data_IF_406320198228
#
_entry.id   IF_406320198228
#
_cell.length_a   1.000
_cell.length_b   1.000
_cell.length_c   1.000
_cell.angle_alpha   90.00
_cell.angle_beta   90.00
_cell.angle_gamma   90.00
#
_symmetry.space_group_name_H-M   'P 1'
#
loop_
_entity.id
_entity.type
_entity.pdbx_description
1 polymer ?
#
# COMPACT_ATOMS: atom_id res chain seq x y z
N UNK A 1 -3.65 14.24 0.41
CA UNK A 1 -5.20 14.55 0.36
C UNK A 1 -5.97 13.42 -0.69
N UNK A 2 -5.22 13.10 -1.96
CA UNK A 2 -6.37 12.45 -2.72
C UNK A 2 -5.91 11.08 -2.33
N UNK A 3 -5.03 10.67 -1.06
CA UNK A 3 -4.97 9.19 -0.82
C UNK A 3 -5.65 9.04 0.96
N UNK A 4 -6.12 10.06 1.27
CA UNK A 4 -7.35 10.33 2.24
C UNK A 4 -8.67 9.87 2.02
N UNK A 5 -9.12 10.77 0.73
CA UNK A 5 -10.56 10.70 -0.25
C UNK A 5 -10.83 9.60 -0.48
N UNK A 6 -9.66 8.70 -1.18
CA UNK A 6 -9.61 7.05 -1.86
C UNK A 6 -10.07 6.22 -1.11
N UNK A 7 -9.54 6.33 0.55
CA UNK A 7 -9.86 5.58 1.65
C UNK A 7 -10.93 5.73 2.04
N UNK A 8 -12.11 6.87 2.47
CA UNK A 8 -13.30 6.74 2.52
C UNK A 8 -14.19 6.16 1.32
N UNK A 9 -13.22 6.53 -0.03
CA UNK A 9 -14.21 6.12 -1.48
C UNK A 9 -14.37 3.88 -1.31
N UNK A 10 -13.19 3.78 -0.87
CA UNK A 10 -12.72 2.28 -0.62
C UNK A 10 -13.46 1.67 0.43
N UNK A 11 -13.77 2.25 1.38
CA UNK A 11 -14.60 1.89 2.73
C UNK A 11 -15.75 1.78 2.84
N UNK A 12 -16.16 2.46 1.50
CA UNK A 12 -17.61 2.40 1.05
C UNK A 12 -17.62 1.41 0.46
N UNK A 13 -17.01 1.32 -0.94
CA UNK A 13 -16.90 0.59 -1.93
C UNK A 13 -17.08 -1.37 -1.45
N UNK A 14 -16.17 -1.63 -0.61
CA UNK A 14 -15.82 -2.60 0.49
C UNK A 14 -15.82 -2.69 1.80
N UNK A 15 -16.90 -2.64 2.60
CA UNK A 15 -17.02 -2.47 3.71
C UNK A 15 -16.88 -3.69 4.32
N UNK A 16 -16.95 -4.74 3.59
CA UNK A 16 -16.78 -6.47 4.05
C UNK A 16 -15.48 -6.59 4.07
N UNK A 17 -14.44 -5.75 3.71
CA UNK A 17 -12.91 -6.13 3.83
C UNK A 17 -12.47 -5.01 4.46
N UNK A 18 -12.96 -3.34 4.48
CA UNK A 18 -11.99 -2.45 4.87
C UNK A 18 -12.88 -1.73 5.77
N UNK A 19 -12.37 -2.07 6.89
CA UNK A 19 -13.05 -1.40 8.08
C UNK A 19 -11.99 0.23 8.94
N UNK A 20 -12.74 1.14 9.30
CA UNK A 20 -12.11 1.74 10.66
C UNK A 20 -11.76 1.24 11.66
N UNK A 21 -10.31 1.37 11.97
CA UNK A 21 -9.62 1.21 12.91
C UNK A 21 -9.41 2.12 13.60
N UNK A 22 -8.76 1.77 15.43
CA UNK A 22 -8.74 3.45 16.14
C UNK A 22 -6.98 2.49 16.21
N UNK A 23 -5.96 3.53 15.63
CA UNK A 23 -4.68 2.99 16.37
C UNK A 23 -4.29 4.13 17.18
N UNK A 24 -3.25 3.46 18.36
CA UNK A 24 -2.80 4.39 19.37
C UNK A 24 -1.13 4.51 19.15
N UNK A 25 -0.95 5.61 19.43
CA UNK A 25 0.23 5.81 19.37
C UNK A 25 1.08 6.76 21.32
N UNK A 26 1.20 5.73 22.11
CA UNK A 26 2.38 5.85 23.06
C UNK A 26 2.98 6.90 23.37
N UNK A 27 3.11 7.95 24.00
CA UNK A 27 3.72 8.61 24.33
C UNK A 27 5.05 8.30 25.20
N UNK A 28 6.27 7.95 25.08
CA UNK A 28 7.55 7.64 25.62
C UNK A 28 7.72 9.04 26.35
N UNK A 29 8.03 8.52 28.36
CA UNK A 29 8.15 10.24 29.04
C UNK A 29 9.35 10.79 28.35
N UNK A 30 10.08 10.25 27.51
CA UNK A 30 11.48 11.32 26.76
C UNK A 30 11.55 11.54 25.21
N UNK A 31 10.19 11.50 24.98
CA UNK A 31 10.14 11.79 23.40
C UNK A 31 9.59 13.28 23.20
N UNK A 32 10.74 14.18 23.05
CA UNK A 32 10.71 15.18 22.37
C UNK A 32 9.52 16.48 21.29
N UNK A 33 8.42 14.79 21.07
CA UNK A 33 8.25 15.12 19.79
C UNK A 33 6.27 15.20 20.39
N UNK A 34 5.82 15.01 21.89
CA UNK A 34 4.57 15.70 21.29
C UNK A 34 3.80 16.04 21.10
N UNK A 35 4.37 17.71 21.34
CA UNK A 35 3.63 18.68 20.47
C UNK A 35 3.86 18.63 18.84
N UNK A 36 5.09 18.04 18.76
CA UNK A 36 5.03 17.94 16.74
C UNK A 36 4.33 16.75 16.36
N UNK A 37 4.01 15.52 17.15
CA UNK A 37 3.06 14.77 16.80
C UNK A 37 1.70 15.22 16.67
N UNK A 38 0.87 15.99 17.85
CA UNK A 38 -0.28 16.70 18.28
C UNK A 38 -0.68 17.72 16.39
N UNK A 39 0.74 18.71 16.40
CA UNK A 39 0.30 18.97 15.28
C UNK A 39 0.22 18.44 13.98
N UNK A 40 1.41 17.22 14.12
CA UNK A 40 1.29 16.28 12.43
C UNK A 40 -0.40 15.89 12.76
N UNK A 41 -0.93 15.50 13.65
CA UNK A 41 -2.06 14.52 13.49
C UNK A 41 -3.24 15.81 13.17
N UNK A 42 -3.10 17.19 13.85
CA UNK A 42 -3.78 18.10 13.57
C UNK A 42 -4.01 18.30 12.37
N UNK A 43 -2.92 18.40 11.35
CA UNK A 43 -2.65 18.47 10.03
C UNK A 43 -3.31 17.41 9.22
N UNK A 44 -2.93 16.21 9.70
CA UNK A 44 -3.64 14.83 8.82
C UNK A 44 -5.14 15.15 8.97
N UNK A 45 -5.62 15.49 9.82
CA UNK A 45 -6.90 15.61 10.25
C UNK A 45 -7.78 16.60 9.21
N UNK A 46 -7.04 17.64 8.93
CA UNK A 46 -7.57 18.82 8.29
C UNK A 46 -7.57 18.42 6.29
N UNK A 47 -6.00 17.52 6.27
CA UNK A 47 -6.12 17.57 5.01
C UNK A 47 -7.11 17.08 4.43
N UNK A 48 -7.82 16.57 4.53
CA UNK A 48 -9.28 15.98 3.43
C UNK A 48 -10.65 15.88 4.87
N UNK A 49 -12.00 15.88 3.56
CA UNK A 49 -12.86 16.08 4.30
C UNK A 49 -12.87 14.44 4.85
N UNK A 50 -13.65 14.10 5.57
CA UNK A 50 -14.19 12.96 6.34
C UNK A 50 -15.49 12.44 7.30
N UNK A 51 -15.68 11.33 6.76
CA UNK A 51 -17.30 10.97 6.78
C UNK A 51 -17.19 9.96 7.87
N UNK A 52 -16.31 9.05 7.20
CA UNK A 52 -16.37 7.77 7.94
C UNK A 52 -15.63 7.23 9.25
N UNK A 53 -14.10 8.33 9.09
CA UNK A 53 -12.66 8.33 9.99
C UNK A 53 -12.97 9.83 11.14
N UNK A 54 -12.88 9.01 12.21
CA UNK A 54 -13.54 10.34 13.63
C UNK A 54 -12.13 11.15 13.46
N UNK A 55 -11.96 12.15 13.84
CA UNK A 55 -10.41 12.68 13.99
C UNK A 55 -9.70 12.25 15.11
N UNK A 56 -8.38 12.74 15.74
CA UNK A 56 -7.61 12.36 16.43
C UNK A 56 -7.84 12.86 17.96
N UNK A 57 -7.72 11.98 18.53
CA UNK A 57 -7.60 12.76 20.32
C UNK A 57 -6.16 12.48 20.94
N UNK A 58 -5.97 13.28 22.04
CA UNK A 58 -5.10 12.97 22.89
C UNK A 58 -6.02 11.60 24.13
N UNK A 59 -5.34 10.34 24.45
CA UNK A 59 -5.87 9.54 25.51
C UNK A 59 -4.81 9.36 26.37
N UNK A 60 -5.67 8.71 27.74
CA UNK A 60 -4.61 8.80 28.76
C UNK A 60 -4.98 7.35 29.19
N UNK A 61 -3.79 6.46 29.77
CA UNK A 61 -3.77 4.53 30.11
C UNK A 61 -3.79 4.86 31.53
N UNK A 62 -4.74 3.34 31.76
CA UNK A 62 -4.40 3.19 32.68
C UNK A 62 -3.25 2.41 33.48
N UNK A 63 -2.66 2.56 34.14
CA UNK A 63 -1.60 1.87 34.97
C UNK A 63 -2.13 0.00 34.48
N UNK A 64 -3.07 -0.37 35.03
CA UNK A 64 -3.56 -1.60 34.74
C UNK A 64 -4.03 -1.96 33.38
N UNK A 65 -3.16 -1.47 32.26
CA UNK A 65 -3.74 -1.79 31.02
C UNK A 65 -2.59 -2.53 30.14
N UNK A 66 -3.14 -2.87 29.19
CA UNK A 66 -1.56 -4.00 28.34
C UNK A 66 -0.03 -2.96 28.10
N UNK A 67 -0.41 -1.84 28.45
CA UNK A 67 0.91 -0.94 28.29
C UNK A 67 1.67 -0.86 29.22
N UNK A 68 3.10 -0.78 29.03
CA UNK A 68 4.20 -0.86 30.27
C UNK A 68 3.23 0.47 30.99
N UNK A 69 3.75 0.04 32.28
CA UNK A 69 3.20 1.36 33.26
C UNK A 69 3.76 2.60 33.67
N UNK A 70 4.62 2.67 33.01
CA UNK A 70 5.62 4.21 32.67
C UNK A 70 4.70 4.96 31.34
N UNK A 71 3.90 3.97 30.31
CA UNK A 71 3.18 4.32 29.87
C UNK A 71 2.02 5.54 29.93
N UNK A 72 1.84 7.19 30.11
CA UNK A 72 0.65 7.18 31.05
C UNK A 72 -0.32 8.10 30.02
N UNK A 73 -0.03 8.52 28.42
CA UNK A 73 -0.57 8.77 27.72
C UNK A 73 -0.24 8.94 26.03
N UNK A 74 -0.90 9.09 25.26
CA UNK A 74 -0.94 9.13 24.03
C UNK A 74 -2.13 9.59 23.03
N UNK A 75 -1.92 9.27 21.93
CA UNK A 75 -2.83 10.02 20.77
C UNK A 75 -3.37 8.59 19.90
N UNK A 76 -5.07 9.12 20.06
CA UNK A 76 -5.56 7.74 19.10
C UNK A 76 -5.84 8.31 18.04
N UNK A 77 -5.64 7.95 16.68
CA UNK A 77 -6.18 8.56 15.38
C UNK A 77 -6.39 7.14 14.52
N UNK A 78 -7.25 7.55 13.58
CA UNK A 78 -8.62 6.66 13.03
C UNK A 78 -7.52 6.55 11.43
N UNK A 79 -7.42 5.25 10.70
CA UNK A 79 -7.18 5.06 9.74
C UNK A 79 -8.14 3.35 9.29
N UNK A 80 -7.75 2.90 8.23
CA UNK A 80 -8.20 2.08 7.56
C UNK A 80 -7.61 0.12 7.89
N UNK A 81 -8.32 -0.17 8.28
CA UNK A 81 -7.86 -1.34 8.44
C UNK A 81 -8.26 -2.56 7.43
N UNK A 82 -7.26 -3.03 6.70
CA UNK A 82 -8.17 -3.89 5.31
C UNK A 82 -7.40 -5.25 5.61
N UNK A 83 -8.18 -6.53 4.79
CA UNK A 83 -7.83 -7.52 4.41
C UNK A 83 -7.03 -7.51 3.19
N UNK A 84 -5.91 -7.09 2.91
CA UNK A 84 -4.88 -6.84 1.79
C UNK A 84 -4.87 -8.15 1.07
N UNK A 85 -4.87 -9.47 0.91
CA UNK A 85 -5.03 -10.29 0.63
C UNK A 85 -6.36 -10.41 -0.63
N UNK A 86 -7.72 -10.00 0.27
CA UNK A 86 -8.70 -10.04 -0.16
C UNK A 86 -8.73 -8.89 -1.20
N UNK A 87 -8.59 -7.94 -0.75
CA UNK A 87 -8.50 -6.64 -1.54
C UNK A 87 -8.08 -7.02 -3.13
N UNK A 88 -7.29 -7.00 -3.21
CA UNK A 88 -5.82 -7.84 -4.56
C UNK A 88 -7.02 -8.94 -5.47
N UNK A 89 -7.29 -9.83 -4.53
CA UNK A 89 -8.19 -11.34 -4.82
C UNK A 89 -9.44 -10.54 -5.66
N UNK A 90 -10.02 -9.79 -5.10
CA UNK A 90 -11.23 -9.01 -5.37
C UNK A 90 -11.10 -8.25 -6.96
N UNK A 91 -10.35 -7.12 -6.85
CA UNK A 91 -9.83 -6.49 -7.50
C UNK A 91 -9.47 -7.51 -9.05
N UNK A 92 -8.54 -8.50 -8.73
CA UNK A 92 -8.19 -9.83 -9.64
C UNK A 92 -9.35 -10.07 -10.35
N UNK A 93 -10.54 -10.35 -9.72
CA UNK A 93 -11.20 -11.11 -10.04
C UNK A 93 -12.24 -10.06 -10.90
N UNK A 94 -12.66 -9.13 -10.26
CA UNK A 94 -13.27 -8.00 -10.83
C UNK A 94 -12.55 -7.58 -12.69
N UNK A 95 -11.00 -7.08 -12.57
CA UNK A 95 -10.58 -7.39 -13.92
C UNK A 95 -10.87 -8.15 -14.94
N UNK A 96 -10.55 -9.32 -14.24
CA UNK A 96 -10.94 -10.37 -15.29
C UNK A 96 -12.70 -10.53 -15.78
N UNK A 97 -13.47 -10.29 -14.79
CA UNK A 97 -15.10 -10.23 -15.07
C UNK A 97 -15.07 -9.08 -16.07
N UNK A 98 -13.74 -8.39 -16.24
CA UNK A 98 -14.29 -6.83 -17.41
C UNK A 98 -13.33 -7.38 -18.79
N UNK A 99 -12.88 -8.67 -18.72
CA UNK A 99 -12.23 -9.19 -20.15
C UNK A 99 -10.41 -9.10 -19.68
N UNK A 100 -9.38 -8.98 -19.02
CA UNK A 100 -8.47 -8.85 -18.61
C UNK A 100 -7.88 -10.39 -18.11
N UNK A 101 -6.78 -10.58 -19.05
CA UNK A 101 -6.09 -11.92 -18.65
C UNK A 101 -5.25 -11.99 -17.48
N UNK A 102 -5.70 -12.71 -16.19
CA UNK A 102 -5.03 -12.96 -14.81
C UNK A 102 -4.41 -13.79 -15.10
N UNK A 103 -2.92 -13.94 -15.09
CA UNK A 103 -2.13 -15.08 -15.08
C UNK A 103 -1.63 -14.64 -13.38
N UNK A 104 -1.23 -16.07 -12.70
CA UNK A 104 -0.46 -16.30 -11.58
C UNK A 104 0.39 -17.25 -12.04
N UNK A 105 1.82 -17.43 -11.29
CA UNK A 105 3.18 -18.32 -11.62
C UNK A 105 3.24 -17.83 -12.46
N UNK A 106 3.22 -16.73 -13.03
CA UNK A 106 3.83 -16.29 -14.39
C UNK A 106 4.75 -15.03 -14.28
N UNK A 107 6.19 -14.97 -14.62
CA UNK A 107 6.78 -14.43 -14.59
C UNK A 107 7.60 -13.58 -15.83
N UNK A 108 7.35 -12.08 -15.71
CA UNK A 108 8.08 -11.45 -16.62
C UNK A 108 9.52 -11.88 -16.82
N UNK A 109 9.48 -12.42 -17.83
CA UNK A 109 11.35 -12.27 -18.42
C UNK A 109 12.35 -11.71 -19.07
N UNK A 110 11.03 -10.59 -19.67
CA UNK A 110 12.34 -9.64 -20.57
C UNK A 110 10.65 -8.95 -21.51
N UNK A 111 11.43 -8.01 -22.46
CA UNK A 111 10.51 -7.81 -23.26
C UNK A 111 11.16 -6.87 -24.18
N UNK A 112 10.64 -6.37 -25.59
CA UNK A 112 11.62 -5.53 -26.70
C UNK A 112 10.49 -4.61 -27.05
N UNK A 113 10.96 -3.44 -26.81
CA UNK A 113 10.47 -2.47 -27.67
C UNK A 113 10.51 -2.58 -28.89
N UNK A 114 8.78 -2.15 -30.09
CA UNK A 114 9.36 -2.14 -31.66
C UNK A 114 8.31 -1.45 -32.01
N UNK A 115 7.98 -0.45 -33.10
CA UNK A 115 7.05 0.27 -33.68
C UNK A 115 5.65 0.09 -33.52
N UNK A 116 5.53 -0.99 -33.01
CA UNK A 116 3.94 -1.37 -32.83
C UNK A 116 3.68 -1.51 -31.03
N UNK A 117 4.66 -1.43 -30.11
CA UNK A 117 4.68 -1.15 -28.70
C UNK A 117 5.78 -2.49 -28.46
N UNK A 118 5.15 -3.64 -27.64
CA UNK A 118 6.49 -4.32 -26.87
C UNK A 118 5.58 -5.50 -27.03
N UNK A 119 6.69 -6.56 -27.44
CA UNK A 119 6.95 -7.96 -27.38
C UNK A 119 7.34 -8.48 -25.93
N UNK A 120 6.41 -8.79 -24.95
CA UNK A 120 6.73 -9.19 -23.46
C UNK A 120 7.21 -10.95 -23.40
N UNK A 121 7.45 -11.18 -23.21
CA UNK A 121 8.02 -13.00 -22.45
C UNK A 121 7.95 -12.99 -21.01
N UNK A 122 6.95 -14.20 -21.49
CA UNK A 122 6.69 -14.67 -20.21
C UNK A 122 6.71 -15.47 -19.94
N UNK A 123 7.22 -16.74 -19.04
CA UNK A 123 7.56 -18.27 -18.01
C UNK A 123 6.71 -18.45 -17.50
N UNK A 124 6.01 -19.16 -17.15
CA UNK A 124 5.36 -20.36 -16.43
C UNK A 124 5.83 -20.93 -15.28
N UNK A 125 5.58 -20.77 -14.59
CA UNK A 125 6.60 -20.96 -12.97
C UNK A 125 6.27 -22.44 -12.59
N UNK A 126 5.56 -23.22 -13.28
CA UNK A 126 4.99 -24.55 -12.62
C UNK A 126 6.05 -25.86 -13.88
N UNK A 127 5.54 -24.98 -15.21
CA UNK A 127 6.18 -26.26 -15.92
C UNK A 127 8.05 -25.45 -16.55
N UNK A 128 7.95 -24.44 -16.48
CA UNK A 128 9.20 -23.55 -17.58
C UNK A 128 8.66 -22.99 -18.90
N UNK A 129 7.65 -23.12 -19.00
CA UNK A 129 7.30 -23.01 -20.43
C UNK A 129 7.22 -21.49 -20.61
N UNK A 130 7.67 -20.72 -21.99
CA UNK A 130 7.86 -19.56 -22.48
C UNK A 130 6.73 -19.14 -23.21
N UNK A 131 5.89 -18.19 -23.20
CA UNK A 131 5.08 -17.49 -24.14
C UNK A 131 5.08 -15.93 -24.47
N UNK A 132 4.97 -15.27 -25.49
CA UNK A 132 4.93 -14.25 -25.97
C UNK A 132 3.53 -13.38 -26.00
N UNK A 133 3.44 -12.12 -25.72
CA UNK A 133 2.54 -11.47 -25.54
C UNK A 133 2.55 -10.03 -26.09
N UNK A 134 1.83 -9.36 -27.32
CA UNK A 134 2.23 -7.90 -27.67
C UNK A 134 1.40 -7.08 -26.63
N UNK A 135 1.96 -6.07 -26.33
CA UNK A 135 1.54 -5.29 -25.12
C UNK A 135 1.69 -3.31 -26.18
N UNK A 136 0.93 -2.95 -25.70
CA UNK A 136 1.07 -1.05 -26.58
C UNK A 136 1.60 -0.88 -25.30
N UNK A 137 1.73 -1.00 -23.93
CA UNK A 137 2.23 -0.21 -22.99
C UNK A 137 2.53 -1.58 -21.56
N UNK A 138 3.70 -1.37 -21.02
CA UNK A 138 3.65 -2.05 -19.92
C UNK A 138 3.69 -0.90 -18.68
N UNK A 139 3.17 -1.76 -17.73
CA UNK A 139 2.89 -0.96 -16.23
C UNK A 139 3.50 -1.82 -15.35
N UNK A 140 4.77 -1.05 -14.63
CA UNK A 140 5.75 -1.90 -13.84
C UNK A 140 5.15 -1.56 -12.17
N UNK A 141 4.07 -2.66 -11.82
CA UNK A 141 3.68 -2.57 -10.69
C UNK A 141 4.13 -3.27 -9.59
N UNK A 142 5.30 -3.72 -9.68
CA UNK A 142 5.40 -5.06 -8.58
C UNK A 142 6.18 -4.45 -7.73
N UNK A 143 6.04 -3.37 -7.33
CA UNK A 143 5.88 -3.12 -5.31
C UNK A 143 7.43 -3.23 -5.39
N UNK A 144 8.43 -3.79 -4.13
CA UNK A 144 9.78 -3.59 -4.01
C UNK A 144 10.64 -4.21 -4.84
N UNK A 145 9.93 -5.27 -5.73
CA UNK A 145 10.73 -5.37 -7.14
C UNK A 145 11.00 -4.19 -8.28
N UNK A 146 10.07 -3.17 -8.68
CA UNK A 146 10.13 -1.90 -9.08
C UNK A 146 11.46 -1.83 -9.89
N UNK A 147 12.60 -1.54 -9.46
CA UNK A 147 14.16 -0.98 -9.57
C UNK A 147 14.45 -2.45 -10.10
N UNK A 148 14.39 -3.68 -10.01
CA UNK A 148 14.62 -4.73 -10.30
C UNK A 148 13.90 -4.65 -11.98
N UNK A 149 12.90 -4.77 -12.12
CA UNK A 149 12.08 -4.97 -13.40
C UNK A 149 12.96 -3.90 -14.10
N UNK A 150 12.80 -2.60 -13.61
CA UNK A 150 13.41 -1.25 -14.17
C UNK A 150 14.73 -1.47 -15.13
N UNK A 151 15.68 -2.10 -14.38
CA UNK A 151 17.04 -2.75 -14.41
C UNK A 151 17.07 -3.76 -16.11
N UNK A 152 15.78 -4.36 -16.15
CA UNK A 152 15.96 -4.93 -17.37
C UNK A 152 15.64 -4.07 -18.93
N UNK A 153 15.25 -3.31 -18.45
CA UNK A 153 14.49 -2.22 -19.68
C UNK A 153 15.57 -0.99 -19.96
N UNK A 154 16.58 -0.35 -18.38
CA UNK A 154 16.98 0.92 -19.08
C UNK A 154 18.63 0.37 -18.43
N UNK A 155 19.81 1.23 -19.09
CA UNK A 155 20.77 1.46 -18.56
C UNK A 155 20.72 1.48 -17.31
N UNK A 156 21.49 0.66 -16.05
CA UNK A 156 21.76 0.35 -14.86
C UNK A 156 21.56 1.82 -13.74
N UNK A 157 22.38 3.03 -14.95
CA UNK A 157 22.99 3.87 -14.75
C UNK A 157 21.38 4.96 -14.29
N UNK A 158 20.51 4.73 -15.75
CA UNK A 158 19.24 5.61 -15.29
C UNK A 158 18.08 5.14 -14.64
N UNK A 159 18.52 3.91 -13.84
CA UNK A 159 17.15 3.91 -12.56
C UNK A 159 17.88 4.25 -11.42
N UNK A 160 16.44 5.20 -10.78
CA UNK A 160 16.89 5.75 -9.85
C UNK A 160 16.66 4.68 -9.02
N UNK A 161 17.14 4.29 -7.38
CA UNK A 161 17.42 3.61 -6.53
C UNK A 161 16.15 3.74 -5.88
N UNK A 162 15.44 2.49 -5.25
CA UNK A 162 14.34 3.14 -4.04
C UNK A 162 15.08 2.83 -2.92
N UNK A 163 14.44 3.75 -2.14
CA UNK A 163 14.79 3.15 -0.46
C UNK A 163 14.00 2.45 -0.24
N UNK A 164 14.39 1.16 0.01
CA UNK A 164 13.28 0.47 0.74
C UNK A 164 13.27 0.02 2.04
N UNK A 165 12.45 0.39 2.74
CA UNK A 165 11.89 0.78 4.41
C UNK A 165 10.89 -0.64 4.73
N UNK A 166 11.27 -1.29 5.38
CA UNK A 166 10.91 -2.57 6.01
C UNK A 166 9.88 -1.81 7.22
N UNK A 167 8.55 -2.42 6.72
CA UNK A 167 7.98 -2.22 7.96
C UNK A 167 7.66 -3.95 8.39
N UNK A 168 7.13 -3.65 10.07
CA UNK A 168 6.37 -5.03 10.45
C UNK A 168 5.16 -4.60 10.69
N UNK A 169 4.01 -5.82 10.90
CA UNK A 169 2.46 -5.42 10.76
C UNK A 169 2.20 -6.84 11.68
#
# INVERSE_FOLDING_TARGET
RKALMEREVLTRAAPHIIKPLAFQIPQLNNSRGGLMLRAGLFLYDNLARREIYKGSRAVKYDSAGPLNASVKSGFEYWDAQVDDSRLVLLNAMQARKHGADIRTRCAFVGATADAEGWLVELRNEQDGSLASVRSRAIVNASGPWVSKLLAMFADADQVKPIKLVKGSH
#
